data_IF_785859099885
#
_entry.id   IF_785859099885
#
_cell.length_a   1.000
_cell.length_b   1.000
_cell.length_c   1.000
_cell.angle_alpha   90.00
_cell.angle_beta   90.00
_cell.angle_gamma   90.00
#
_symmetry.space_group_name_H-M   'P 1'
#
loop_
_entity.id
_entity.type
_entity.pdbx_description
1 polymer ?
#
# COMPACT_ATOMS: atom_id res chain seq x y z
N UNK A 1 0.32 7.61 13.85
CA UNK A 1 0.93 7.62 12.35
C UNK A 1 0.11 5.81 12.03
N UNK A 2 -0.31 5.99 10.51
CA UNK A 2 -1.18 5.07 9.65
C UNK A 2 -0.03 4.67 8.78
N UNK A 3 0.56 3.31 9.02
CA UNK A 3 1.56 2.62 8.42
C UNK A 3 1.41 1.28 7.77
N UNK A 4 1.19 1.32 6.29
CA UNK A 4 0.84 0.80 5.48
C UNK A 4 1.83 -0.13 4.70
N UNK A 5 1.56 -1.38 4.37
CA UNK A 5 2.42 -2.14 3.57
C UNK A 5 1.65 -2.80 2.40
N UNK A 6 2.58 -2.69 1.43
CA UNK A 6 2.36 -3.58 -0.23
C UNK A 6 3.32 -4.31 -0.33
N UNK A 7 2.90 -5.57 -0.82
CA UNK A 7 3.35 -6.56 -1.51
C UNK A 7 3.06 -7.76 -2.40
N UNK A 8 3.60 -8.18 -3.57
CA UNK A 8 3.29 -8.93 -4.25
C UNK A 8 4.28 -10.10 -4.91
N UNK A 9 3.66 -11.65 -5.06
CA UNK A 9 4.39 -12.68 -5.15
C UNK A 9 3.98 -13.03 -6.41
N UNK A 10 4.90 -14.00 -7.59
CA UNK A 10 3.74 -14.78 -8.54
C UNK A 10 2.95 -15.40 -7.74
N UNK A 11 2.26 -15.21 -6.73
CA UNK A 11 1.29 -16.07 -6.64
C UNK A 11 -0.04 -15.38 -5.54
N UNK A 12 0.23 -14.30 -5.32
CA UNK A 12 -0.47 -13.44 -4.78
C UNK A 12 0.15 -11.90 -4.51
N UNK A 13 -0.72 -11.02 -4.07
CA UNK A 13 -0.53 -9.69 -3.76
C UNK A 13 -1.09 -9.73 -1.97
N UNK A 14 -0.57 -8.85 -1.05
CA UNK A 14 -0.74 -8.54 0.16
C UNK A 14 -0.63 -7.09 0.27
N UNK A 15 -1.41 -6.42 1.16
CA UNK A 15 -1.18 -5.53 2.24
C UNK A 15 -1.59 -5.30 3.37
N UNK A 16 -0.96 -4.65 4.25
CA UNK A 16 -1.02 -4.79 5.74
C UNK A 16 -0.95 -3.32 6.48
N UNK A 17 -1.82 -2.91 7.24
CA UNK A 17 -2.31 -1.88 7.58
C UNK A 17 -1.73 -1.43 9.15
N UNK A 18 -0.58 -0.84 9.68
CA UNK A 18 -0.93 -0.55 11.16
C UNK A 18 -0.96 0.80 11.80
N UNK A 19 -1.18 0.71 12.84
CA UNK A 19 -1.41 1.58 13.83
C UNK A 19 0.26 1.84 14.18
N UNK A 20 0.87 2.76 14.21
CA UNK A 20 1.92 3.33 14.74
C UNK A 20 1.45 4.74 15.98
N UNK A 21 1.77 4.46 17.56
CA UNK A 21 1.18 5.38 18.68
C UNK A 21 2.17 5.44 18.90
N UNK A 22 3.12 7.03 19.30
CA UNK A 22 3.77 7.57 19.96
C UNK A 22 3.14 8.18 21.02
N UNK A 23 4.04 7.72 22.37
CA UNK A 23 3.65 8.49 23.35
C UNK A 23 4.97 8.65 24.46
N UNK A 24 4.47 9.41 25.61
CA UNK A 24 5.58 9.80 26.78
C UNK A 24 6.16 8.12 26.79
N UNK A 25 5.47 7.13 26.78
CA UNK A 25 6.23 5.84 27.48
C UNK A 25 6.44 4.79 26.42
N UNK A 26 6.84 5.46 25.28
CA UNK A 26 7.50 4.79 23.87
C UNK A 26 6.41 4.59 22.88
N UNK A 27 6.48 3.74 21.95
CA UNK A 27 5.85 3.49 20.78
C UNK A 27 5.09 2.06 20.60
N UNK A 28 4.11 2.08 20.71
CA UNK A 28 2.99 1.04 20.47
C UNK A 28 2.55 1.03 19.26
N UNK A 29 3.04 -0.49 18.32
CA UNK A 29 2.49 -0.71 16.94
C UNK A 29 1.43 -2.02 16.94
N UNK A 30 0.35 -1.79 16.63
CA UNK A 30 -0.90 -2.43 16.20
C UNK A 30 -1.15 -3.07 14.74
N UNK A 31 -1.40 -4.15 14.49
CA UNK A 31 -1.88 -4.32 13.39
C UNK A 31 -3.22 -4.22 13.19
N UNK A 32 -3.76 -3.28 12.25
CA UNK A 32 -5.14 -2.86 12.24
C UNK A 32 -6.02 -3.89 11.09
N UNK A 33 -5.38 -4.01 10.25
CA UNK A 33 -5.54 -4.74 9.31
C UNK A 33 -5.38 -5.20 7.92
N UNK A 34 -5.59 -6.39 7.23
CA UNK A 34 -4.57 -6.85 6.72
C UNK A 34 -5.80 -7.46 5.41
N UNK A 35 -5.07 -7.61 4.05
CA UNK A 35 -6.07 -8.45 2.92
C UNK A 35 -4.93 -9.10 2.16
N UNK A 36 -5.07 -10.03 1.61
CA UNK A 36 -4.63 -11.11 0.43
C UNK A 36 -5.32 -11.02 -0.69
N UNK A 37 -4.67 -11.37 -1.46
CA UNK A 37 -5.79 -11.36 -2.93
C UNK A 37 -4.69 -12.73 -3.66
N UNK A 38 -5.02 -13.46 -4.18
CA UNK A 38 -4.31 -14.58 -5.20
C UNK A 38 -4.11 -14.07 -6.13
N UNK A 39 -2.78 -14.23 -6.97
CA UNK A 39 -2.52 -13.73 -8.20
C UNK A 39 -3.64 -14.29 -9.44
N UNK A 40 -3.88 -13.08 -10.41
CA UNK A 40 -5.31 -13.76 -11.19
C UNK A 40 -4.80 -14.75 -12.12
N UNK A 41 -5.87 -15.50 -12.64
CA UNK A 41 -5.58 -16.66 -13.57
C UNK A 41 -4.85 -15.90 -14.76
N UNK A 42 -5.03 -15.10 -15.27
CA UNK A 42 -4.58 -14.20 -16.60
C UNK A 42 -3.21 -13.65 -16.41
N UNK A 43 -2.03 -14.14 -16.51
CA UNK A 43 -0.73 -13.68 -15.96
C UNK A 43 -0.48 -12.41 -16.02
N UNK A 44 -0.34 -11.37 -14.91
CA UNK A 44 0.73 -10.68 -14.94
C UNK A 44 1.78 -10.24 -14.94
N UNK A 45 2.72 -9.65 -15.15
CA UNK A 45 3.87 -9.48 -14.74
C UNK A 45 4.27 -9.21 -13.53
N UNK A 46 5.56 -9.43 -12.92
CA UNK A 46 5.50 -9.01 -11.35
C UNK A 46 5.06 -7.20 -10.90
N UNK A 47 5.86 -7.08 -11.90
CA UNK A 47 5.52 -5.08 -11.65
C UNK A 47 4.17 -5.01 -11.86
N UNK A 48 3.10 -5.44 -12.51
CA UNK A 48 2.19 -5.16 -12.26
C UNK A 48 1.31 -5.76 -11.42
N UNK A 49 1.48 -6.87 -10.46
CA UNK A 49 1.05 -7.52 -9.41
C UNK A 49 1.77 -6.62 -8.05
N UNK A 50 2.63 -5.90 -8.09
CA UNK A 50 3.07 -5.20 -6.99
C UNK A 50 2.32 -4.06 -7.01
N UNK A 51 1.88 -3.46 -8.40
CA UNK A 51 0.96 -2.29 -8.34
C UNK A 51 -0.49 -2.57 -8.37
N UNK A 52 -0.84 -3.70 -8.25
CA UNK A 52 -1.77 -4.17 -7.78
C UNK A 52 -1.76 -4.30 -6.35
N UNK A 53 -1.28 -4.71 -5.81
CA UNK A 53 -0.57 -5.04 -4.24
C UNK A 53 -0.80 -3.35 -3.83
N UNK A 54 0.03 -2.42 -4.46
CA UNK A 54 -0.35 -0.68 -4.15
C UNK A 54 -1.59 -0.71 -3.97
N UNK A 55 -2.30 -0.71 -5.15
CA UNK A 55 -4.03 -0.63 -5.09
C UNK A 55 -4.72 -1.25 -4.05
N UNK A 56 -4.33 -2.36 -3.81
CA UNK A 56 -5.32 -3.39 -2.67
C UNK A 56 -4.68 -2.16 -1.39
N UNK A 57 -3.81 -2.10 -0.87
CA UNK A 57 -3.45 -1.13 0.40
C UNK A 57 -3.98 0.14 0.04
N UNK A 58 -4.17 1.05 -0.87
CA UNK A 58 -4.68 2.62 -0.85
C UNK A 58 -6.22 2.18 -0.74
N UNK A 59 -6.77 1.14 -1.31
CA UNK A 59 -8.56 0.82 -0.47
C UNK A 59 -8.29 0.11 0.53
N UNK A 60 -7.53 -0.56 1.49
CA UNK A 60 -7.93 -0.68 2.46
C UNK A 60 -7.56 0.65 3.53
N UNK A 61 -6.09 1.39 3.20
CA UNK A 61 -6.56 2.37 3.55
C UNK A 61 -7.67 3.47 3.62
N UNK A 62 -7.90 3.54 2.51
CA UNK A 62 -9.43 4.72 2.19
C UNK A 62 -10.51 3.95 3.13
N UNK A 63 -10.57 2.64 3.58
CA UNK A 63 -11.61 2.35 4.72
C UNK A 63 -11.10 2.29 6.22
N UNK A 64 -10.17 2.08 6.54
CA UNK A 64 -9.47 2.04 7.45
C UNK A 64 -9.34 3.29 8.34
N UNK A 65 -8.93 4.58 7.70
CA UNK A 65 -8.84 6.03 8.14
C UNK A 65 -10.16 6.41 8.48
N UNK A 66 -11.32 6.53 8.30
CA UNK A 66 -12.33 6.67 8.78
C UNK A 66 -13.02 6.14 10.00
N UNK A 67 -12.30 5.45 10.20
CA UNK A 67 -12.88 4.13 11.34
C UNK A 67 -11.92 4.68 12.43
N UNK A 68 -11.06 5.57 12.39
CA UNK A 68 -10.34 6.15 13.35
C UNK A 68 -11.06 7.43 14.02
N UNK A 69 -11.89 8.10 14.16
CA UNK A 69 -12.12 9.30 14.24
C UNK A 69 -11.89 9.99 15.90
N UNK A 70 -11.40 8.85 16.55
CA UNK A 70 -11.46 9.63 17.75
C UNK A 70 -9.79 9.87 18.09
N UNK A 71 -9.15 9.77 17.45
CA UNK A 71 -7.15 9.47 17.05
C UNK A 71 -6.64 10.52 16.21
N UNK A 72 -6.01 12.04 15.84
CA UNK A 72 -6.15 12.65 14.85
C UNK A 72 -4.66 11.56 13.83
N UNK A 73 -4.79 11.31 13.06
CA UNK A 73 -3.93 10.64 12.31
C UNK A 73 -3.37 11.49 12.14
N UNK A 74 -1.55 11.72 12.46
CA UNK A 74 -0.50 12.72 11.78
C UNK A 74 -0.60 12.86 10.52
N UNK A 75 0.08 11.39 10.26
CA UNK A 75 0.66 11.24 8.73
C UNK A 75 0.10 9.22 8.43
N UNK A 76 -0.30 9.52 7.27
CA UNK A 76 -0.57 8.38 6.37
C UNK A 76 0.62 8.22 5.40
N UNK A 77 1.47 6.79 5.58
CA UNK A 77 2.52 6.74 4.89
C UNK A 77 1.91 4.98 4.41
N UNK A 78 2.32 4.78 2.95
CA UNK A 78 2.21 3.54 2.18
C UNK A 78 3.50 3.54 1.98
N UNK A 79 3.71 2.12 1.78
CA UNK A 79 5.26 1.75 1.54
C UNK A 79 4.84 0.46 0.62
N UNK A 80 6.01 0.42 -0.45
CA UNK A 80 6.17 -1.03 -1.13
C UNK A 80 7.69 -0.95 -1.20
N UNK A 81 8.63 -1.79 -1.62
CA UNK A 81 9.61 -2.34 -2.50
C UNK A 81 10.15 -2.10 -3.41
N UNK A 82 9.06 -2.92 -4.42
CA UNK A 82 8.96 -2.70 -5.92
C UNK A 82 9.47 -0.92 -6.21
N UNK A 83 10.26 -0.59 -6.56
CA UNK A 83 11.13 0.93 -7.00
C UNK A 83 10.18 1.46 -8.30
N UNK A 84 10.11 0.27 -9.12
CA UNK A 84 9.17 0.44 -10.49
C UNK A 84 7.60 1.13 -10.08
N UNK A 85 7.01 0.22 -9.26
CA UNK A 85 5.38 0.57 -8.57
C UNK A 85 5.85 2.01 -7.92
N UNK A 86 6.98 2.69 -7.47
CA UNK A 86 6.84 3.78 -6.05
C UNK A 86 7.10 5.03 -8.01
N UNK A 87 7.78 4.60 -8.78
CA UNK A 87 8.21 5.25 -9.98
C UNK A 87 6.86 5.48 -10.86
N UNK A 88 6.18 4.70 -10.79
CA UNK A 88 4.79 4.68 -11.76
C UNK A 88 3.72 5.42 -10.64
N UNK A 89 3.49 5.54 -9.64
CA UNK A 89 2.90 6.16 -8.76
C UNK A 89 3.07 7.30 -8.67
N UNK A 90 4.28 8.05 -8.76
CA UNK A 90 4.36 9.20 -8.66
C UNK A 90 4.52 9.86 -10.23
N UNK A 91 4.22 9.17 -11.22
CA UNK A 91 4.30 9.77 -12.30
C UNK A 91 3.25 10.33 -12.63
N UNK A 92 2.98 11.23 -13.67
CA UNK A 92 1.25 11.59 -14.13
C UNK A 92 0.92 10.41 -14.62
N UNK A 93 -0.54 10.24 -14.79
CA UNK A 93 -1.12 8.93 -15.52
C UNK A 93 -1.34 9.55 -16.86
N UNK A 94 -1.35 10.30 -17.56
CA UNK A 94 -1.39 11.04 -19.00
C UNK A 94 0.22 10.14 -19.23
N UNK A 95 0.99 9.62 -18.38
CA UNK A 95 2.47 9.97 -18.89
C UNK A 95 2.48 8.48 -19.25
N UNK A 96 1.63 7.14 -18.64
CA UNK A 96 1.75 5.76 -18.09
C UNK A 96 0.91 5.45 -19.78
N UNK A 97 1.02 3.97 -19.23
CA UNK A 97 0.36 2.75 -20.02
C UNK A 97 -1.10 2.85 -19.67
N UNK A 98 -1.97 2.12 -20.35
CA UNK A 98 -3.15 2.67 -19.99
C UNK A 98 -3.68 2.19 -18.92
N UNK A 99 -3.31 0.57 -18.61
CA UNK A 99 -3.20 -0.35 -17.47
C UNK A 99 -2.60 0.06 -16.35
N UNK A 100 -1.65 0.86 -16.77
CA UNK A 100 -0.27 1.33 -15.22
C UNK A 100 -1.82 2.98 -14.74
N UNK A 101 -1.47 3.71 -16.04
CA UNK A 101 -2.45 5.00 -15.47
C UNK A 101 -4.08 5.17 -14.92
N UNK A 102 -4.51 3.63 -15.21
CA UNK A 102 -6.19 3.51 -14.75
C UNK A 102 -5.34 3.05 -13.24
N UNK A 103 -4.86 2.49 -12.79
CA UNK A 103 -4.30 1.68 -11.38
C UNK A 103 -3.69 2.79 -10.50
N UNK A 104 -3.20 3.79 -11.26
CA UNK A 104 -2.24 4.99 -10.76
C UNK A 104 -3.41 6.04 -10.47
N UNK A 105 -4.34 6.29 -10.79
CA UNK A 105 -5.96 6.70 -10.79
C UNK A 105 -6.17 7.13 -9.71
N UNK A 106 -6.98 5.03 -10.02
CA UNK A 106 -7.64 4.63 -8.90
C UNK A 106 -6.58 4.89 -7.25
N UNK A 107 -5.57 4.47 -7.17
CA UNK A 107 -4.82 4.01 -6.10
C UNK A 107 -4.75 5.03 -5.36
N UNK A 108 -4.20 6.97 -6.13
CA UNK A 108 -4.54 8.18 -5.85
C UNK A 108 -6.05 8.85 -5.07
N UNK A 109 -6.79 8.34 -5.58
CA UNK A 109 -8.22 8.49 -5.43
C UNK A 109 -8.79 7.35 -4.01
N UNK A 110 -8.24 6.54 -4.10
CA UNK A 110 -8.55 5.46 -3.15
C UNK A 110 -7.98 6.29 -1.86
N UNK A 111 -7.01 6.61 -2.01
CA UNK A 111 -6.43 7.14 -0.86
C UNK A 111 -5.42 8.58 -1.06
N UNK A 112 -5.86 9.53 -1.28
CA UNK A 112 -5.70 11.12 -1.57
C UNK A 112 -4.56 11.46 -0.48
N UNK A 113 -4.49 11.22 0.95
CA UNK A 113 -3.71 11.42 2.31
C UNK A 113 -2.32 10.92 2.26
N UNK A 114 -2.14 9.58 1.21
CA UNK A 114 -1.02 9.15 1.27
C UNK A 114 0.18 9.17 0.89
N UNK A 115 0.98 9.42 1.55
CA UNK A 115 2.44 9.56 1.24
C UNK A 115 3.07 8.09 0.79
N UNK A 116 3.61 7.83 -0.12
CA UNK A 116 4.15 7.02 -1.07
C UNK A 116 5.69 6.97 -0.85
N UNK A 117 6.45 5.89 -0.14
CA UNK A 117 7.51 6.09 0.16
C UNK A 117 8.02 4.14 -0.46
N UNK A 118 9.46 3.98 -0.39
CA UNK A 118 10.38 2.42 -0.58
C UNK A 118 10.77 2.56 0.89
N UNK A 119 10.37 0.94 0.79
CA UNK A 119 11.04 0.10 2.00
C UNK A 119 11.78 -0.79 1.50
N UNK A 120 12.81 -1.35 1.71
CA UNK A 120 13.27 -2.42 1.88
C UNK A 120 12.69 -3.71 2.01
N UNK A 121 12.71 -4.71 1.16
CA UNK A 121 11.99 -6.07 0.78
C UNK A 121 12.32 -6.74 2.39
N UNK A 122 13.23 -7.04 3.21
CA UNK A 122 13.57 -7.58 4.42
C UNK A 122 12.84 -6.97 5.36
N UNK A 123 12.41 -5.88 5.17
CA UNK A 123 11.33 -4.63 5.88
C UNK A 123 10.38 -4.42 5.75
N UNK A 124 10.04 -5.33 4.55
CA UNK A 124 8.34 -5.08 4.54
C UNK A 124 7.37 -5.90 4.89
N UNK A 125 6.49 -5.61 5.86
CA UNK A 125 5.71 -6.55 6.67
C UNK A 125 4.33 -7.15 5.76
N UNK A 126 4.28 -6.55 4.63
CA UNK A 126 3.64 -7.72 3.64
C UNK A 126 3.77 -8.62 3.01
N UNK A 127 5.51 -9.00 2.68
CA UNK A 127 6.19 -9.95 2.35
C UNK A 127 5.24 -11.69 2.83
N UNK A 128 5.07 -11.53 4.02
CA UNK A 128 5.29 -13.07 4.47
C UNK A 128 3.54 -13.68 4.37
N UNK A 129 3.08 -12.70 3.49
CA UNK A 129 1.49 -12.97 3.09
C UNK A 129 1.42 -12.94 1.35
N UNK A 130 2.19 -12.46 0.72
CA UNK A 130 2.06 -11.80 -0.45
C UNK A 130 2.28 -13.45 -1.44
#
# INVERSE_FOLDING_TARGET
QMVGFSDASSFGMAAAVYLRVESTHGIAVHLLRSKTRVSPLKAWTINRLELGAACLLAKLMGIVLPLSPSHPVSDVICLTDSSTTLAWIRTPPYKLQTFIANRVTQLHADCPEAVWRHVAGELNSADPAS
#
